data_IF_228904190355
#
_entry.id   IF_228904190355
#
_cell.length_a   1.000
_cell.length_b   1.000
_cell.length_c   1.000
_cell.angle_alpha   90.00
_cell.angle_beta   90.00
_cell.angle_gamma   90.00
#
_symmetry.space_group_name_H-M   'P 1'
#
loop_
_entity.id
_entity.type
_entity.pdbx_description
1 polymer ?
#
# COMPACT_ATOMS: atom_id res chain seq x y z
N UNK A 1 -1.57 -5.19 12.53
CA UNK A 1 -0.92 -5.82 13.52
C UNK A 1 -0.29 -7.46 13.42
N UNK A 2 -1.30 -8.08 13.09
CA UNK A 2 -0.92 -9.98 12.58
C UNK A 2 0.04 -9.87 11.38
N UNK A 3 -0.36 -9.07 10.10
CA UNK A 3 0.74 -9.04 9.22
C UNK A 3 2.33 -8.70 9.83
N UNK A 4 2.75 -8.12 10.75
CA UNK A 4 3.92 -7.28 11.29
C UNK A 4 4.20 -8.57 12.25
N UNK A 5 3.08 -9.13 12.48
CA UNK A 5 3.77 -10.72 13.66
C UNK A 5 4.33 -11.74 13.22
N UNK A 6 4.05 -11.65 11.71
CA UNK A 6 5.37 -12.70 11.04
C UNK A 6 6.44 -12.25 11.14
N UNK A 7 6.85 -10.54 11.28
CA UNK A 7 8.41 -10.34 11.51
C UNK A 7 8.98 -10.01 12.54
N UNK A 8 7.82 -9.46 13.48
CA UNK A 8 8.20 -8.97 15.21
C UNK A 8 7.67 -10.14 16.39
N UNK A 9 7.94 -9.93 17.39
CA UNK A 9 7.34 -10.78 18.63
C UNK A 9 6.28 -9.58 19.21
N UNK A 10 5.20 -9.03 18.71
CA UNK A 10 4.32 -8.21 19.21
C UNK A 10 3.61 -8.61 20.82
N UNK A 11 3.38 -7.77 21.79
CA UNK A 11 2.52 -8.37 22.52
C UNK A 11 1.47 -8.00 21.86
N UNK A 12 0.06 -8.87 22.81
CA UNK A 12 -1.35 -8.91 22.18
C UNK A 12 -1.96 -6.97 22.49
N UNK A 13 -2.31 -6.66 20.95
CA UNK A 13 -2.99 -5.53 21.03
C UNK A 13 -4.29 -5.64 21.19
N UNK A 14 -5.41 -5.20 21.89
CA UNK A 14 -6.38 -4.95 22.24
C UNK A 14 -7.00 -3.92 21.28
N UNK A 15 -7.73 -4.43 19.95
CA UNK A 15 -7.49 -3.21 19.14
C UNK A 15 -8.65 -2.34 19.46
N UNK A 16 -8.18 -0.81 19.70
CA UNK A 16 -9.19 0.03 20.11
C UNK A 16 -10.28 0.25 18.83
N UNK A 17 -11.19 -0.34 19.37
CA UNK A 17 -12.76 -0.18 17.99
C UNK A 17 -13.34 1.38 18.51
N UNK A 18 -13.20 2.08 17.45
CA UNK A 18 -13.56 3.45 17.44
C UNK A 18 -15.84 3.12 17.15
N UNK A 19 -16.31 3.20 18.02
CA UNK A 19 -17.47 2.78 17.34
C UNK A 19 -17.91 3.72 16.97
N UNK A 20 -18.17 5.24 16.65
CA UNK A 20 -18.19 6.34 16.51
C UNK A 20 -17.39 5.98 14.38
N UNK A 21 -16.24 5.63 13.95
CA UNK A 21 -16.35 5.48 12.39
C UNK A 21 -16.71 4.38 12.28
N UNK A 22 -17.12 3.32 12.98
CA UNK A 22 -17.64 2.04 12.82
C UNK A 22 -19.19 2.29 12.45
N UNK A 23 -19.80 3.30 13.14
CA UNK A 23 -21.00 3.56 13.08
C UNK A 23 -21.15 4.58 11.90
N UNK A 24 -20.30 5.13 11.37
CA UNK A 24 -19.99 6.25 10.25
C UNK A 24 -20.59 5.08 9.22
N UNK A 25 -19.14 4.13 9.21
CA UNK A 25 -19.15 3.27 8.00
C UNK A 25 -20.17 2.36 7.88
N UNK A 26 -20.93 2.11 8.63
CA UNK A 26 -22.35 1.24 8.95
C UNK A 26 -23.54 2.12 8.11
N UNK A 27 -23.12 3.43 8.49
CA UNK A 27 -24.37 4.44 7.73
C UNK A 27 -24.41 4.43 6.57
N UNK A 28 -22.97 4.73 6.32
CA UNK A 28 -23.19 4.83 4.71
C UNK A 28 -23.54 3.36 3.74
N UNK A 29 -22.60 2.58 4.23
CA UNK A 29 -22.91 1.18 3.42
C UNK A 29 -24.56 0.82 3.29
N UNK A 30 -25.30 1.06 4.81
CA UNK A 30 -26.86 1.46 4.80
C UNK A 30 -27.45 2.24 3.68
N UNK A 31 -26.94 3.17 3.45
CA UNK A 31 -27.69 4.58 2.82
C UNK A 31 -26.90 4.19 1.54
N UNK A 32 -26.37 4.12 1.18
CA UNK A 32 -25.25 3.49 -0.87
C UNK A 32 -26.50 2.70 -0.80
N UNK A 33 -26.63 0.85 0.05
CA UNK A 33 -27.45 0.01 -0.27
C UNK A 33 -29.01 0.63 -0.46
N UNK A 34 -29.48 1.05 0.22
CA UNK A 34 -30.78 1.72 0.72
C UNK A 34 -31.18 2.71 -0.64
N UNK A 35 -30.58 3.78 -1.33
CA UNK A 35 -30.42 4.39 -2.28
C UNK A 35 -30.45 4.05 -3.46
N UNK A 36 -29.80 2.82 -4.12
CA UNK A 36 -29.54 2.42 -5.03
C UNK A 36 -30.93 1.37 -5.08
N UNK A 37 -31.34 0.65 -3.86
CA UNK A 37 -32.32 -0.24 -4.13
C UNK A 37 -33.70 0.64 -4.33
N UNK A 38 -34.00 1.79 -3.85
CA UNK A 38 -35.13 3.08 -4.13
C UNK A 38 -35.17 3.47 -5.35
N UNK A 39 -34.12 3.69 -5.88
CA UNK A 39 -33.48 4.22 -7.03
C UNK A 39 -34.35 2.70 -8.23
N UNK A 40 -33.79 1.37 -7.95
CA UNK A 40 -34.20 0.73 -8.75
C UNK A 40 -35.64 0.18 -9.03
N UNK A 41 -36.45 0.20 -7.63
CA UNK A 41 -37.55 0.09 -7.30
C UNK A 41 -38.33 1.10 -7.96
N UNK A 42 -38.02 2.40 -7.89
CA UNK A 42 -38.46 3.50 -8.76
C UNK A 42 -38.53 3.50 -10.16
N UNK A 43 -37.73 3.33 -10.52
CA UNK A 43 -37.57 2.80 -11.79
C UNK A 43 -38.54 2.16 -12.57
N UNK A 44 -38.93 0.97 -11.72
CA UNK A 44 -40.01 0.10 -12.16
C UNK A 44 -41.41 -0.05 -11.83
N UNK A 45 -41.03 0.76 -10.83
CA UNK A 45 -42.63 1.85 -10.57
C UNK A 45 -43.52 2.73 -11.63
N UNK A 46 -42.70 3.31 -12.16
CA UNK A 46 -42.42 4.61 -13.15
C UNK A 46 -43.00 3.89 -14.53
N UNK A 47 -42.52 2.51 -15.00
CA UNK A 47 -42.77 1.91 -16.01
C UNK A 47 -44.29 1.25 -15.61
N UNK A 48 -44.94 1.32 -17.55
CA UNK A 48 -46.34 0.87 -17.00
C UNK A 48 -46.66 -0.61 -17.01
N UNK A 49 -47.59 -1.16 -16.11
CA UNK A 49 -47.27 -2.66 -15.60
C UNK A 49 -47.78 -3.43 -16.95
N UNK A 50 -48.37 -2.81 -17.94
CA UNK A 50 -48.66 -3.85 -19.22
C UNK A 50 -47.42 -4.05 -20.02
N UNK A 51 -46.38 -3.12 -19.61
CA UNK A 51 -44.85 -2.87 -20.53
C UNK A 51 -44.18 -4.11 -20.38
N UNK A 52 -44.19 -4.22 -18.74
CA UNK A 52 -43.33 -5.29 -18.36
C UNK A 52 -43.96 -6.50 -18.21
N UNK A 53 -45.28 -6.70 -17.82
CA UNK A 53 -45.90 -7.92 -18.80
C UNK A 53 -45.54 -8.65 -20.40
N UNK A 54 -45.47 -7.98 -21.12
CA UNK A 54 -44.54 -8.02 -22.64
C UNK A 54 -43.43 -8.74 -22.43
N UNK A 55 -43.14 -9.69 -23.02
CA UNK A 55 -41.56 -9.68 -23.39
C UNK A 55 -41.29 -8.24 -24.56
N UNK A 56 -40.34 -7.97 -23.42
CA UNK A 56 -39.71 -6.79 -24.24
C UNK A 56 -38.86 -7.12 -25.39
N UNK A 57 -39.49 -6.28 -26.31
CA UNK A 57 -38.99 -6.09 -27.76
C UNK A 57 -37.59 -6.05 -28.31
N UNK A 58 -36.80 -7.56 -28.92
CA UNK A 58 -35.14 -7.10 -29.32
C UNK A 58 -34.96 -5.82 -29.46
N UNK A 59 -34.09 -5.65 -29.39
CA UNK A 59 -33.06 -4.25 -29.42
C UNK A 59 -32.82 -4.37 -31.11
N UNK A 60 -33.30 -3.38 -31.82
CA UNK A 60 -32.55 -3.45 -33.26
C UNK A 60 -31.40 -3.97 -33.52
N UNK A 61 -31.03 -4.74 -34.62
CA UNK A 61 -29.49 -5.42 -34.64
C UNK A 61 -29.04 -3.92 -34.97
N UNK A 62 -28.00 -3.53 -34.75
CA UNK A 62 -26.79 -2.69 -35.32
C UNK A 62 -26.04 -3.41 -35.76
N UNK A 63 -24.96 -2.85 -36.98
CA UNK A 63 -23.51 -3.80 -36.98
C UNK A 63 -22.45 -3.56 -36.35
N UNK A 64 -21.56 -3.92 -36.28
CA UNK A 64 -21.19 -4.68 -35.10
C UNK A 64 -19.18 -3.58 -35.61
N UNK A 65 -18.24 -3.47 -34.63
CA UNK A 65 -17.08 -3.33 -34.79
C UNK A 65 -16.49 -4.06 -34.80
N UNK A 66 -16.51 -5.30 -34.44
CA UNK A 66 -16.24 -6.50 -35.45
C UNK A 66 -15.96 -6.92 -36.33
N UNK A 67 -17.35 -6.40 -37.33
CA UNK A 67 -17.65 -7.08 -38.57
C UNK A 67 -16.55 -5.90 -39.27
N UNK A 68 -16.28 -5.09 -38.96
CA UNK A 68 -14.78 -4.23 -39.61
C UNK A 68 -13.44 -4.82 -39.45
N UNK A 69 -13.47 -5.38 -38.54
CA UNK A 69 -11.96 -6.71 -38.33
C UNK A 69 -12.07 -7.93 -38.88
N UNK A 70 -11.93 -7.47 -39.88
CA UNK A 70 -12.15 -9.09 -41.17
C UNK A 70 -11.15 -10.28 -40.61
N UNK A 71 -9.81 -9.84 -39.99
CA UNK A 71 -9.17 -11.03 -39.53
C UNK A 71 -9.28 -11.94 -38.91
N UNK A 72 -9.75 -11.19 -37.82
CA UNK A 72 -10.81 -11.95 -36.39
C UNK A 72 -11.83 -12.88 -36.75
N UNK A 73 -12.69 -12.03 -37.34
CA UNK A 73 -13.86 -12.16 -38.14
C UNK A 73 -14.06 -13.41 -38.82
N UNK A 74 -13.27 -13.50 -39.75
CA UNK A 74 -13.00 -14.92 -40.56
C UNK A 74 -12.63 -16.50 -39.71
N UNK A 75 -11.62 -16.07 -38.95
CA UNK A 75 -11.25 -17.27 -37.87
C UNK A 75 -12.71 -17.71 -36.73
N UNK A 76 -13.50 -16.67 -36.50
CA UNK A 76 -14.69 -17.62 -35.27
C UNK A 76 -15.95 -18.18 -36.60
N UNK A 77 -16.37 -19.09 -35.67
CA UNK A 77 -16.82 -20.65 -35.88
C UNK A 77 -18.81 -19.44 -36.01
N UNK A 78 -19.75 -20.49 -36.87
CA UNK A 78 -20.86 -19.75 -37.26
C UNK A 78 -21.39 -19.39 -35.71
N UNK A 79 -21.32 -20.38 -34.79
CA UNK A 79 -22.08 -19.97 -33.61
C UNK A 79 -21.16 -18.88 -32.48
N UNK A 80 -20.21 -18.82 -32.59
CA UNK A 80 -19.05 -17.48 -32.09
C UNK A 80 -19.62 -16.21 -32.60
N UNK A 81 -19.51 -16.76 -34.01
CA UNK A 81 -20.35 -14.66 -34.79
C UNK A 81 -21.61 -14.74 -34.03
N UNK A 82 -22.28 -15.35 -33.77
CA UNK A 82 -24.06 -15.29 -33.33
C UNK A 82 -23.64 -14.87 -31.69
N UNK A 83 -23.00 -15.59 -31.10
CA UNK A 83 -22.79 -14.95 -29.95
C UNK A 83 -22.01 -13.49 -29.82
N UNK A 84 -21.23 -13.43 -30.52
CA UNK A 84 -20.42 -11.92 -30.27
C UNK A 84 -21.23 -11.13 -31.19
N UNK A 85 -22.30 -11.67 -31.45
CA UNK A 85 -23.82 -10.20 -32.68
C UNK A 85 -24.52 -10.26 -31.27
N UNK A 86 -25.09 -11.22 -30.27
CA UNK A 86 -25.90 -11.42 -29.14
C UNK A 86 -24.89 -10.14 -28.12
N UNK A 87 -23.76 -10.08 -27.91
CA UNK A 87 -22.99 -9.55 -26.87
C UNK A 87 -22.81 -8.10 -27.40
N UNK A 88 -22.58 -7.53 -28.45
CA UNK A 88 -22.13 -5.99 -28.74
C UNK A 88 -23.85 -5.41 -29.00
N UNK A 89 -25.09 -6.59 -28.90
CA UNK A 89 -26.39 -5.81 -29.19
C UNK A 89 -26.73 -5.50 -28.08
N UNK A 90 -26.22 -6.16 -26.88
CA UNK A 90 -26.55 -5.49 -25.49
C UNK A 90 -25.34 -5.02 -24.82
N UNK A 91 -24.41 -3.70 -24.91
CA UNK A 91 -23.32 -3.41 -24.67
C UNK A 91 -23.46 -2.55 -23.33
N UNK A 92 -24.51 -2.34 -23.07
CA UNK A 92 -24.73 -1.82 -21.31
C UNK A 92 -24.69 -3.14 -20.49
N UNK A 93 -25.16 -4.07 -20.95
CA UNK A 93 -25.50 -5.29 -19.86
C UNK A 93 -23.92 -6.43 -20.09
N UNK A 94 -23.36 -6.30 -21.08
CA UNK A 94 -21.93 -6.75 -21.29
C UNK A 94 -20.84 -5.83 -20.38
N UNK A 95 -20.92 -4.56 -20.23
CA UNK A 95 -20.05 -3.90 -19.34
C UNK A 95 -20.29 -3.86 -18.16
N UNK A 96 -21.38 -3.82 -17.73
CA UNK A 96 -21.50 -3.91 -15.78
C UNK A 96 -20.95 -5.66 -15.75
N UNK A 97 -21.06 -6.76 -16.00
CA UNK A 97 -20.77 -7.62 -16.23
C UNK A 97 -19.08 -7.40 -16.12
N UNK A 98 -18.16 -7.56 -17.17
CA UNK A 98 -16.91 -7.24 -17.45
C UNK A 98 -16.25 -6.40 -16.22
N UNK A 99 -16.96 -5.16 -15.70
CA UNK A 99 -16.35 -4.40 -14.88
C UNK A 99 -16.55 -5.33 -13.52
N UNK A 100 -17.48 -5.36 -13.14
CA UNK A 100 -17.93 -6.40 -12.30
C UNK A 100 -16.99 -7.45 -11.67
N UNK A 101 -16.61 -8.38 -12.68
CA UNK A 101 -15.46 -9.66 -12.49
C UNK A 101 -14.31 -8.90 -12.05
N UNK A 102 -13.74 -8.01 -13.48
CA UNK A 102 -12.37 -7.00 -13.36
C UNK A 102 -12.32 -6.37 -12.18
N UNK A 103 -13.41 -5.76 -10.83
CA UNK A 103 -12.99 -5.30 -9.80
C UNK A 103 -12.99 -6.46 -9.14
N UNK A 104 -13.72 -7.36 -8.63
CA UNK A 104 -13.43 -8.65 -7.84
C UNK A 104 -12.41 -9.06 -8.03
N UNK A 105 -11.65 -9.35 -9.67
CA UNK A 105 -10.03 -9.92 -9.97
C UNK A 105 -9.16 -8.76 -9.22
N UNK A 106 -9.46 -7.51 -9.74
CA UNK A 106 -8.34 -6.43 -9.79
C UNK A 106 -8.05 -6.34 -7.78
N UNK A 107 -9.21 -6.25 -6.61
CA UNK A 107 -9.33 -6.07 -5.40
C UNK A 107 -8.54 -7.22 -4.72
N UNK A 108 -8.67 -8.35 -5.84
CA UNK A 108 -8.02 -9.52 -5.02
C UNK A 108 -6.50 -9.61 -5.32
N UNK A 109 -6.15 -9.27 -6.65
CA UNK A 109 -4.90 -9.14 -6.90
C UNK A 109 -4.18 -7.87 -5.77
N UNK A 110 -4.91 -6.62 -5.53
CA UNK A 110 -4.32 -5.78 -4.88
C UNK A 110 -4.07 -6.27 -3.40
N UNK A 111 -5.24 -7.04 -3.00
CA UNK A 111 -4.78 -7.72 -1.77
C UNK A 111 -3.68 -8.95 -1.56
N UNK A 112 -3.36 -9.27 -2.36
CA UNK A 112 -1.93 -10.47 -2.26
C UNK A 112 -0.94 -9.64 -2.69
N UNK A 113 -0.99 -8.11 -3.62
CA UNK A 113 0.32 -7.48 -3.91
C UNK A 113 0.66 -6.93 -2.88
N UNK A 114 -0.33 -6.58 -1.88
CA UNK A 114 -0.28 -5.66 -0.73
C UNK A 114 0.53 -6.35 0.71
N UNK A 115 -0.22 -7.79 0.42
CA UNK A 115 0.29 -8.69 1.05
C UNK A 115 2.26 -9.08 0.57
N UNK A 116 2.43 -9.29 0.01
CA UNK A 116 3.44 -9.13 -1.04
C UNK A 116 4.45 -8.62 -0.55
N UNK A 117 4.28 -7.00 -0.73
CA UNK A 117 4.80 -6.05 -1.24
C UNK A 117 5.33 -5.91 0.79
N UNK A 118 4.58 -5.89 1.62
CA UNK A 118 4.71 -5.99 3.17
C UNK A 118 5.66 -6.80 3.32
N UNK A 119 5.50 -8.25 3.26
CA UNK A 119 5.99 -9.35 3.91
C UNK A 119 7.62 -9.86 3.51
N UNK A 120 7.58 -9.51 2.02
CA UNK A 120 8.88 -9.74 1.33
C UNK A 120 9.91 -8.28 1.03
N UNK A 121 9.25 -7.40 0.03
CA UNK A 121 9.83 -6.48 -0.40
C UNK A 121 10.12 -5.31 0.13
N UNK A 122 9.85 -5.09 1.65
CA UNK A 122 9.91 -3.77 2.81
C UNK A 122 10.90 -4.15 3.33
N UNK A 123 10.90 -5.83 4.07
CA UNK A 123 11.26 -5.98 4.74
C UNK A 123 12.96 -7.05 4.54
N UNK A 124 13.02 -6.66 3.18
CA UNK A 124 14.57 -7.53 2.39
C UNK A 124 15.14 -6.18 2.15
N UNK A 125 14.49 -5.25 1.92
CA UNK A 125 14.93 -3.72 1.63
C UNK A 125 15.33 -3.20 2.52
N UNK A 126 14.54 -3.32 4.08
CA UNK A 126 14.76 -2.64 5.13
C UNK A 126 15.92 -3.15 5.62
N UNK A 127 16.24 -4.32 5.86
CA UNK A 127 16.77 -5.33 6.73
C UNK A 127 17.98 -5.79 6.09
N UNK A 128 17.67 -5.80 4.62
CA UNK A 128 18.93 -6.43 4.08
C UNK A 128 19.79 -5.64 3.03
N UNK A 129 19.25 -4.44 2.39
CA UNK A 129 19.97 -3.51 1.88
C UNK A 129 20.04 -2.57 2.54
N UNK A 130 19.35 -1.80 3.14
CA UNK A 130 19.42 -0.42 3.70
C UNK A 130 20.47 -0.54 5.29
N UNK A 131 19.52 -1.46 6.55
CA UNK A 131 20.07 -1.63 7.41
C UNK A 131 21.22 -2.54 7.37
N UNK A 132 22.29 -2.81 7.81
CA UNK A 132 23.42 -3.93 7.65
C UNK A 132 24.36 -4.06 9.01
N UNK A 133 23.28 -4.35 9.99
CA UNK A 133 23.54 -4.52 11.02
C UNK A 133 22.82 -5.82 11.50
N UNK A 134 23.35 -6.89 12.56
CA UNK A 134 23.19 -7.72 13.10
C UNK A 134 22.68 -7.46 14.08
N UNK A 135 23.27 -6.72 15.02
CA UNK A 135 22.81 -6.56 16.04
C UNK A 135 22.63 -4.79 16.38
N UNK A 136 21.59 -3.96 17.14
CA UNK A 136 21.61 -2.62 17.26
C UNK A 136 21.19 -2.77 19.19
N UNK A 137 22.17 -1.94 20.00
CA UNK A 137 21.89 -1.98 21.19
C UNK A 137 21.41 -0.63 21.76
N UNK A 138 20.32 -0.29 22.48
CA UNK A 138 19.94 0.83 22.42
C UNK A 138 20.25 1.13 24.23
N UNK A 139 20.70 2.25 24.53
CA UNK A 139 21.32 2.58 26.10
C UNK A 139 19.90 2.88 26.59
N UNK A 140 19.82 2.74 27.68
CA UNK A 140 18.82 3.93 28.82
C UNK A 140 19.29 4.90 28.88
N UNK A 141 18.50 6.36 28.78
CA UNK A 141 19.02 7.06 29.37
C UNK A 141 19.58 7.32 30.61
N UNK A 142 20.57 8.08 30.90
CA UNK A 142 21.62 8.64 31.94
C UNK A 142 22.34 7.19 32.52
N UNK A 143 23.17 7.01 31.98
CA UNK A 143 24.00 5.99 31.76
C UNK A 143 25.25 6.84 33.18
N UNK A 144 25.99 6.22 33.93
CA UNK A 144 27.19 7.16 34.17
C UNK A 144 28.50 6.43 33.36
N UNK A 145 29.19 7.44 33.52
CA UNK A 145 30.06 7.56 32.90
C UNK A 145 31.04 6.04 33.20
N UNK A 146 31.09 5.32 34.05
CA UNK A 146 31.89 4.14 34.76
C UNK A 146 30.67 3.03 34.28
N UNK A 147 29.76 2.78 33.88
CA UNK A 147 28.75 1.60 33.15
C UNK A 147 29.18 1.96 31.77
N UNK A 148 29.66 3.49 30.93
CA UNK A 148 29.77 3.00 29.49
C UNK A 148 31.00 2.66 29.54
N UNK A 149 32.14 2.96 30.03
CA UNK A 149 33.72 2.54 30.12
C UNK A 149 33.21 0.75 30.19
N UNK A 150 32.54 0.02 31.47
CA UNK A 150 32.60 -1.25 31.71
C UNK A 150 31.48 -1.69 30.29
N UNK A 151 30.42 -1.52 29.68
CA UNK A 151 30.07 -1.56 28.33
C UNK A 151 31.59 -1.97 27.11
N UNK A 152 31.70 -0.44 27.09
CA UNK A 152 33.24 -1.04 26.07
C UNK A 152 34.04 -1.97 26.01
N UNK A 153 34.56 -2.51 27.29
CA UNK A 153 35.41 -3.41 27.60
C UNK A 153 34.76 -4.74 27.49
N UNK A 154 33.64 -4.87 27.86
CA UNK A 154 32.45 -6.16 27.68
C UNK A 154 32.31 -6.56 26.19
N UNK A 155 32.23 -5.13 25.38
CA UNK A 155 31.86 -5.68 23.82
C UNK A 155 33.32 -5.81 22.99
N UNK A 156 34.37 -5.00 24.02
CA UNK A 156 35.66 -5.30 23.31
C UNK A 156 35.97 -7.06 23.57
N UNK A 157 35.52 -7.69 24.46
CA UNK A 157 35.74 -8.91 25.21
C UNK A 157 34.61 -10.07 23.96
N UNK A 158 33.88 -9.51 22.87
CA UNK A 158 33.09 -10.26 22.64
C UNK A 158 33.77 -10.20 21.13
N UNK A 159 33.36 -11.52 20.29
CA UNK A 159 33.55 -11.74 18.79
C UNK A 159 32.82 -11.20 18.09
N UNK A 160 33.16 -9.06 18.48
CA UNK A 160 32.59 -8.23 17.40
C UNK A 160 33.06 -7.70 16.42
N UNK A 161 32.98 -7.83 15.35
CA UNK A 161 33.86 -7.49 13.81
C UNK A 161 34.17 -5.91 14.01
N UNK A 162 32.65 -5.14 14.17
CA UNK A 162 33.02 -3.59 14.35
C UNK A 162 31.86 -3.27 15.14
N UNK A 163 32.43 -2.20 15.77
CA UNK A 163 30.94 -1.27 16.18
C UNK A 163 31.17 0.08 16.22
N UNK A 164 30.09 1.10 15.89
CA UNK A 164 29.50 2.35 15.91
C UNK A 164 28.69 2.70 16.80
N UNK A 165 29.43 3.67 17.40
CA UNK A 165 28.32 4.41 18.24
C UNK A 165 27.33 5.40 17.65
N UNK A 166 26.48 5.78 18.13
CA UNK A 166 25.25 6.50 17.06
C UNK A 166 24.34 6.93 18.02
N UNK A 167 24.76 8.11 17.98
CA UNK A 167 23.30 9.57 19.18
C UNK A 167 21.87 9.25 18.34
N UNK A 168 20.69 8.70 18.76
CA UNK A 168 19.52 9.18 18.24
C UNK A 168 18.52 9.48 18.97
N UNK A 169 18.12 10.95 18.25
CA UNK A 169 17.27 11.81 19.57
C UNK A 169 15.86 12.48 18.73
N UNK A 170 14.88 12.01 19.21
CA UNK A 170 13.81 12.61 18.28
C UNK A 170 13.70 14.40 18.37
N UNK A 171 13.20 15.00 17.42
CA UNK A 171 13.42 16.23 17.41
C UNK A 171 12.24 16.65 16.60
N UNK A 172 11.90 17.48 17.58
CA UNK A 172 10.72 18.37 16.53
C UNK A 172 11.33 19.81 15.86
N UNK A 173 10.84 19.52 14.30
CA UNK A 173 11.59 20.24 13.57
C UNK A 173 10.23 21.46 13.25
N UNK A 174 10.26 22.54 12.79
CA UNK A 174 8.99 23.40 12.69
C UNK A 174 9.98 24.16 11.21
N UNK A 175 9.40 23.93 9.91
CA UNK A 175 9.92 24.86 9.24
C UNK A 175 9.17 26.24 9.06
N UNK A 176 10.45 27.29 8.31
CA UNK A 176 10.94 28.42 8.54
C UNK A 176 9.16 29.40 7.84
N UNK A 177 8.11 28.53 7.82
CA UNK A 177 6.85 29.11 7.08
C UNK A 177 5.81 29.32 8.20
N UNK A 178 5.24 30.27 8.42
CA UNK A 178 4.78 31.06 9.65
C UNK A 178 3.38 30.23 9.51
N UNK A 179 2.88 28.95 9.09
CA UNK A 179 2.04 28.25 10.11
C UNK A 179 1.81 26.57 9.44
N UNK A 180 3.09 26.06 9.57
CA UNK A 180 3.60 25.06 9.89
C UNK A 180 3.96 23.95 10.94
N UNK A 181 2.91 23.26 11.11
CA UNK A 181 2.56 21.92 11.76
C UNK A 181 3.79 21.26 12.41
N UNK A 182 4.56 21.46 13.39
CA UNK A 182 5.60 21.00 13.87
C UNK A 182 5.95 19.42 13.46
N UNK A 183 6.74 19.15 12.96
CA UNK A 183 7.18 17.15 11.95
C UNK A 183 7.92 16.95 13.06
N UNK A 184 7.58 15.71 13.36
CA UNK A 184 8.35 14.60 14.62
C UNK A 184 9.55 14.08 13.46
N UNK A 185 10.79 14.46 13.40
CA UNK A 185 11.60 13.93 12.72
C UNK A 185 13.06 13.48 13.85
N UNK A 186 13.39 12.04 13.48
CA UNK A 186 14.34 11.46 14.04
C UNK A 186 16.05 12.04 13.32
N UNK A 187 16.52 12.70 14.65
CA UNK A 187 17.95 12.84 14.20
C UNK A 187 19.07 11.84 14.92
N UNK A 188 19.45 11.46 13.48
CA UNK A 188 21.10 10.53 13.88
C UNK A 188 21.97 11.13 13.82
N UNK A 189 23.03 10.99 14.43
CA UNK A 189 24.11 11.74 14.11
C UNK A 189 25.55 10.05 14.91
N UNK A 190 26.11 9.51 14.21
CA UNK A 190 27.29 8.82 13.83
C UNK A 190 28.22 9.25 14.66
N UNK A 191 28.88 8.15 15.73
CA UNK A 191 30.44 8.73 15.97
C UNK A 191 31.16 9.10 15.25
N UNK A 192 32.08 8.61 14.01
CA UNK A 192 32.25 8.26 12.77
C UNK A 192 31.52 8.58 11.63
N UNK A 193 31.60 9.18 10.85
CA UNK A 193 30.51 9.67 9.71
C UNK A 193 31.32 8.44 8.75
N UNK A 194 32.53 8.04 8.45
CA UNK A 194 32.53 7.13 7.57
C UNK A 194 32.19 6.05 7.41
N UNK A 195 32.21 5.87 8.96
CA UNK A 195 31.78 3.85 9.04
C UNK A 195 30.51 3.78 8.92
N UNK A 196 29.40 4.91 8.66
CA UNK A 196 28.18 4.94 8.65
C UNK A 196 27.68 4.00 7.92
N UNK A 197 28.59 3.99 6.38
CA UNK A 197 28.20 3.33 5.04
C UNK A 197 28.90 2.28 4.91
N UNK A 198 28.95 1.71 6.26
CA UNK A 198 29.37 0.19 6.22
C UNK A 198 27.94 -0.17 6.85
N UNK A 199 27.29 0.12 7.67
CA UNK A 199 26.21 -0.23 9.03
C UNK A 199 24.36 0.56 8.13
N UNK A 200 24.63 1.76 6.76
CA UNK A 200 23.51 2.37 6.47
C UNK A 200 23.69 2.64 5.28
N UNK A 201 23.40 1.80 4.13
CA UNK A 201 23.24 1.97 2.46
C UNK A 201 22.57 2.91 2.26
N UNK A 202 23.34 4.70 2.65
CA UNK A 202 22.21 5.30 2.35
C UNK A 202 22.27 5.31 0.42
N UNK A 203 21.09 6.23 -0.23
CA UNK A 203 21.37 6.14 -1.80
C UNK A 203 20.36 7.42 -1.98
N UNK A 204 20.34 8.19 -3.14
CA UNK A 204 19.98 8.88 -3.72
C UNK A 204 18.37 8.28 -4.25
N UNK A 205 17.48 9.19 -4.01
CA UNK A 205 16.24 8.60 -4.62
C UNK A 205 16.12 8.49 -6.55
N UNK A 206 16.63 9.61 -6.71
CA UNK A 206 16.89 9.78 -7.77
C UNK A 206 17.60 9.32 -8.76
N UNK A 207 18.94 8.94 -8.40
CA UNK A 207 19.72 8.53 -8.84
C UNK A 207 20.17 7.11 -8.50
N UNK A 208 19.49 6.53 -7.46
CA UNK A 208 20.49 5.37 -6.54
C UNK A 208 21.72 5.70 -6.44
N UNK A 209 22.47 6.43 -6.59
CA UNK A 209 23.92 6.14 -6.05
C UNK A 209 23.92 6.41 -4.60
N UNK A 210 25.06 5.43 -4.02
CA UNK A 210 25.06 5.61 -3.09
C UNK A 210 25.90 7.06 -2.31
N UNK A 211 24.84 7.49 -0.99
CA UNK A 211 25.74 8.72 -0.20
C UNK A 211 26.05 8.41 0.76
N UNK A 212 27.58 9.07 1.36
CA UNK A 212 28.25 9.11 2.10
C UNK A 212 27.94 10.66 3.03
N UNK A 213 28.23 10.47 3.76
CA UNK A 213 27.89 10.93 5.35
C UNK A 213 29.38 11.94 5.38
N UNK A 214 29.80 13.41 4.42
CA UNK A 214 30.75 14.26 4.60
C UNK A 214 30.58 14.76 6.15
N UNK A 215 31.57 15.34 6.75
CA UNK A 215 31.62 16.11 7.73
C UNK A 215 31.07 17.49 7.86
N UNK A 216 30.83 17.88 6.91
CA UNK A 216 29.77 19.29 7.18
C UNK A 216 28.52 19.10 5.95
N UNK A 217 28.13 17.90 5.94
CA UNK A 217 26.52 17.12 5.26
C UNK A 217 26.12 16.67 6.13
N UNK A 218 24.09 17.36 5.72
CA UNK A 218 22.98 16.87 6.24
C UNK A 218 22.14 16.07 5.63
N UNK A 219 22.10 14.56 5.61
CA UNK A 219 21.00 13.77 4.81
C UNK A 219 20.03 14.17 5.34
N UNK A 220 18.91 14.29 4.37
CA UNK A 220 17.47 14.05 4.59
C UNK A 220 16.57 13.18 4.18
N UNK A 221 16.06 12.02 5.01
CA UNK A 221 15.22 11.02 4.38
C UNK A 221 14.08 11.79 4.20
N UNK A 222 14.06 11.31 2.94
CA UNK A 222 12.10 12.03 2.56
C UNK A 222 11.19 10.79 3.44
N UNK A 223 9.73 11.25 3.50
CA UNK A 223 8.53 10.81 4.21
C UNK A 223 7.95 10.00 2.98
#
# INVERSE_FOLDING_TARGET
>A
FNAYRVLYTLPEMTPAFHVSIAALSALFAISVTTVATFLSCLTILRSAPAELMLPSAPPPGKRIFLENVDFIWKKLQFSQKITFRNLFRYKKRFWMTVLGVACCTAMLVAGLGLRDSIATQVAEKQFGDILRNDVSLQLKENLTMEQKSALVTTLANTNLSTYLDNTVNNISVQGSTDNSDPIDSLLMVPADPAALSNYFMLRSYDTGEPLVLSDHGVILTQK
#
